data_IF_491748422699
#
_entry.id   IF_491748422699
#
_cell.length_a   1.000
_cell.length_b   1.000
_cell.length_c   1.000
_cell.angle_alpha   90.00
_cell.angle_beta   90.00
_cell.angle_gamma   90.00
#
_symmetry.space_group_name_H-M   'P 1'
#
loop_
_entity.id
_entity.type
_entity.pdbx_description
1 polymer ?
#
# COMPACT_ATOMS: atom_id res chain seq x y z
N UNK A 1 -23.07 -43.24 47.86
CA UNK A 1 -23.31 -42.09 48.44
C UNK A 1 -21.58 -42.07 47.92
N UNK A 2 -21.59 -41.11 46.20
CA UNK A 2 -20.93 -39.99 46.34
C UNK A 2 -19.44 -39.71 47.53
N UNK A 3 -18.20 -39.47 46.67
CA UNK A 3 -17.41 -38.74 46.61
C UNK A 3 -16.15 -39.19 45.41
N UNK A 4 -16.14 -38.69 44.80
CA UNK A 4 -14.57 -37.76 44.08
C UNK A 4 -13.34 -37.56 44.19
N UNK A 5 -12.94 -38.36 43.63
CA UNK A 5 -11.58 -37.53 43.12
C UNK A 5 -11.01 -37.37 41.52
N UNK A 6 -10.65 -36.16 41.25
CA UNK A 6 -11.05 -35.24 39.81
C UNK A 6 -9.49 -35.20 38.98
N UNK A 7 -8.94 -35.25 37.90
CA UNK A 7 -8.04 -34.98 37.22
C UNK A 7 -7.10 -35.38 36.88
N UNK A 8 -7.14 -36.19 35.95
CA UNK A 8 -6.45 -36.47 35.11
C UNK A 8 -5.79 -35.90 34.12
N UNK A 9 -4.87 -35.10 34.00
CA UNK A 9 -3.68 -34.56 33.04
C UNK A 9 -4.09 -34.69 31.69
N UNK A 10 -4.95 -33.51 31.08
CA UNK A 10 -4.56 -33.14 29.49
C UNK A 10 -3.13 -32.16 28.75
N UNK A 11 -2.41 -33.07 28.93
CA UNK A 11 -1.03 -32.09 28.33
C UNK A 11 -1.70 -31.81 26.69
N UNK A 12 -2.11 -30.99 26.75
CA UNK A 12 -2.48 -30.06 25.30
C UNK A 12 -1.91 -28.35 25.48
N UNK A 13 -0.75 -28.06 25.00
CA UNK A 13 -0.53 -27.08 24.05
C UNK A 13 1.02 -26.98 22.99
N UNK A 14 0.60 -26.90 22.10
CA UNK A 14 2.07 -26.95 20.73
C UNK A 14 3.31 -26.03 21.67
N UNK A 15 4.47 -26.42 21.17
CA UNK A 15 5.07 -25.47 20.83
C UNK A 15 4.95 -24.84 19.97
N UNK A 16 4.45 -23.73 20.29
CA UNK A 16 4.29 -22.70 18.86
C UNK A 16 5.64 -21.71 19.32
N UNK A 17 6.36 -21.78 18.17
CA UNK A 17 7.77 -21.21 17.94
C UNK A 17 7.31 -19.55 18.01
N UNK A 18 7.73 -18.78 19.65
CA UNK A 18 7.66 -17.49 19.67
C UNK A 18 9.51 -17.31 19.18
N UNK A 19 9.34 -17.47 17.38
CA UNK A 19 10.50 -16.41 16.75
C UNK A 19 10.42 -15.08 17.41
N UNK A 20 11.43 -14.84 18.49
CA UNK A 20 11.84 -13.74 18.51
C UNK A 20 12.30 -12.94 17.30
N UNK A 21 10.84 -12.00 17.04
CA UNK A 21 11.45 -10.94 16.06
C UNK A 21 12.19 -10.18 16.62
N UNK A 22 13.04 -9.58 16.32
CA UNK A 22 13.84 -8.40 16.48
C UNK A 22 13.16 -7.05 16.94
N UNK A 23 12.29 -6.22 17.82
CA UNK A 23 12.06 -5.54 17.50
C UNK A 23 12.65 -4.39 16.90
N UNK A 24 11.83 -4.00 15.91
CA UNK A 24 11.86 -3.36 14.48
C UNK A 24 11.25 -1.91 14.87
N UNK A 25 12.76 -0.90 15.48
CA UNK A 25 11.94 0.53 16.34
C UNK A 25 11.67 1.06 15.08
N UNK A 26 10.34 1.36 15.30
CA UNK A 26 9.78 2.61 13.96
C UNK A 26 9.81 2.77 12.91
N UNK A 27 9.62 1.76 12.11
CA UNK A 27 8.43 1.47 10.77
C UNK A 27 7.32 1.86 10.26
N UNK A 28 6.48 3.04 11.17
CA UNK A 28 4.71 3.47 10.91
C UNK A 28 4.47 2.92 9.52
N UNK A 29 3.28 2.72 9.74
CA UNK A 29 2.55 2.42 8.40
C UNK A 29 2.17 3.42 7.37
N UNK A 30 2.22 3.30 6.04
CA UNK A 30 1.78 4.75 5.54
C UNK A 30 -0.09 4.50 5.18
N UNK A 31 -0.55 5.38 5.62
CA UNK A 31 -1.76 5.18 5.03
C UNK A 31 -2.57 5.95 3.56
N UNK A 32 -3.33 5.12 3.10
CA UNK A 32 -3.90 5.61 2.15
C UNK A 32 -5.40 5.54 1.97
N UNK A 33 -6.27 6.66 1.52
CA UNK A 33 -7.90 7.07 1.93
C UNK A 33 -8.37 6.98 0.56
N UNK A 34 -9.47 6.28 -0.03
CA UNK A 34 -9.84 7.11 -0.65
C UNK A 34 -10.86 7.27 -1.31
N UNK A 35 -11.53 8.28 -1.28
CA UNK A 35 -13.00 8.74 -1.12
C UNK A 35 -13.91 8.12 -2.61
N UNK A 36 -14.55 6.99 -2.67
CA UNK A 36 -15.24 6.72 -3.28
C UNK A 36 -16.80 6.18 -2.74
N UNK A 37 -18.24 6.04 -3.63
CA UNK A 37 -19.23 5.39 -2.75
C UNK A 37 -18.68 4.25 -2.57
N UNK A 38 -18.36 3.37 -3.53
CA UNK A 38 -17.95 1.86 -3.81
C UNK A 38 -17.04 1.56 -2.23
N UNK A 39 -16.24 2.34 -1.55
CA UNK A 39 -14.93 2.11 -1.10
C UNK A 39 -14.57 1.04 -1.16
N UNK A 40 -14.91 -0.06 -1.88
CA UNK A 40 -14.16 -1.31 -2.30
C UNK A 40 -12.83 -1.44 -3.55
N UNK A 41 -11.79 -1.79 -3.14
CA UNK A 41 -10.76 -1.71 -4.54
C UNK A 41 -9.28 -2.61 -3.73
N UNK A 42 -9.08 -2.63 -5.16
CA UNK A 42 -7.21 -3.03 -4.63
C UNK A 42 -6.29 -2.20 -5.39
N UNK A 43 -5.44 -2.00 -4.62
CA UNK A 43 -4.72 -0.97 -4.14
C UNK A 43 -2.96 -1.72 -4.25
N UNK A 44 -2.66 -1.68 -5.42
CA UNK A 44 -0.90 -2.16 -5.17
C UNK A 44 -0.21 -0.53 -5.50
N UNK A 45 1.37 -1.26 -4.22
CA UNK A 45 1.85 -0.05 -3.97
C UNK A 45 3.52 -0.60 -4.47
N UNK A 46 4.29 -0.04 -4.67
CA UNK A 46 5.78 -0.64 -4.71
C UNK A 46 6.64 0.33 -3.89
N UNK A 47 7.54 -0.50 -2.97
CA UNK A 47 8.50 0.05 -2.37
C UNK A 47 9.91 -0.05 -2.83
N UNK A 48 10.88 0.92 -2.88
CA UNK A 48 12.09 1.01 -3.33
C UNK A 48 12.92 1.54 -2.21
N UNK A 49 14.06 0.44 -1.97
CA UNK A 49 14.64 0.37 -0.91
C UNK A 49 16.41 0.98 -1.65
N UNK A 50 17.03 1.65 -1.03
CA UNK A 50 18.78 2.24 -1.09
C UNK A 50 19.18 2.31 -0.49
N UNK A 51 20.29 1.81 -0.32
CA UNK A 51 21.37 1.32 0.35
C UNK A 51 22.64 1.69 0.42
N UNK A 52 22.89 2.68 1.09
CA UNK A 52 23.90 3.50 1.27
C UNK A 52 25.28 2.61 1.20
N UNK A 53 26.00 2.75 0.04
CA UNK A 53 26.89 2.29 -0.16
C UNK A 53 28.09 1.95 0.59
N UNK A 54 28.30 0.51 1.20
CA UNK A 54 29.54 0.18 1.60
C UNK A 54 30.55 0.44 0.06
N UNK A 55 31.66 1.26 0.34
CA UNK A 55 32.22 1.00 -1.30
C UNK A 55 32.84 0.25 -2.06
N UNK A 56 32.72 -0.77 -1.66
CA UNK A 56 33.43 -2.45 -2.62
C UNK A 56 31.97 -3.10 -3.44
N UNK A 57 30.57 -2.35 -3.40
CA UNK A 57 29.34 -3.41 -3.68
C UNK A 57 28.71 -2.65 -4.44
N UNK A 58 27.93 -2.33 -5.72
CA UNK A 58 26.70 -1.59 -6.53
C UNK A 58 25.86 -2.79 -5.40
N UNK A 59 25.19 -2.16 -4.53
CA UNK A 59 23.79 -3.12 -4.21
C UNK A 59 22.82 -2.37 -4.83
N UNK A 60 22.37 -2.93 -5.97
CA UNK A 60 20.92 -2.17 -6.50
C UNK A 60 20.17 -2.52 -6.21
N UNK A 61 19.12 -1.50 -5.91
CA UNK A 61 17.71 -1.06 -5.16
C UNK A 61 17.04 -2.41 -5.04
N UNK A 62 16.80 -2.71 -4.00
CA UNK A 62 15.88 -3.67 -3.58
C UNK A 62 14.34 -2.94 -3.87
N UNK A 63 13.14 -3.71 -4.34
CA UNK A 63 12.09 -3.79 -5.15
C UNK A 63 11.01 -4.33 -4.31
N UNK A 64 9.98 -4.10 -3.15
CA UNK A 64 9.13 -4.81 -2.74
C UNK A 64 7.75 -4.67 -3.17
N UNK A 65 7.03 -5.51 -3.89
CA UNK A 65 6.08 -5.21 -4.53
C UNK A 65 4.04 -5.48 -3.20
N UNK A 66 3.33 -5.03 -2.64
CA UNK A 66 2.46 -5.12 -2.15
C UNK A 66 1.32 -4.72 -2.57
N UNK A 67 0.22 -5.86 -2.36
CA UNK A 67 -1.13 -5.18 -2.94
C UNK A 67 -2.17 -5.78 -1.72
N UNK A 68 -3.26 -4.75 -1.38
CA UNK A 68 -4.34 -5.34 -0.66
C UNK A 68 -5.46 -4.55 -0.83
N UNK A 69 -6.58 -5.41 -0.75
CA UNK A 69 -7.99 -4.80 -0.85
C UNK A 69 -8.78 -4.25 0.17
N UNK A 70 -8.92 -3.23 0.38
CA UNK A 70 -10.03 -2.67 1.07
C UNK A 70 -11.11 -3.11 0.96
N UNK A 71 -12.39 -2.55 1.80
CA UNK A 71 -13.93 -2.27 2.10
C UNK A 71 -14.29 -1.12 1.97
N UNK A 72 -13.62 -0.27 3.02
CA UNK A 72 -14.18 0.74 3.48
C UNK A 72 -13.31 2.28 2.92
N UNK A 73 -12.58 1.99 1.63
CA UNK A 73 -11.90 2.98 1.16
C UNK A 73 -10.29 3.26 1.47
N UNK A 74 -9.86 2.49 3.29
CA UNK A 74 -8.59 2.77 3.64
C UNK A 74 -7.53 1.50 3.52
N UNK A 75 -6.91 1.78 3.15
CA UNK A 75 -5.61 0.51 3.12
C UNK A 75 -4.20 1.54 4.35
N UNK A 76 -3.60 0.53 4.23
CA UNK A 76 -2.13 0.76 5.32
C UNK A 76 -1.05 -0.67 4.98
N UNK A 77 0.20 0.53 4.77
CA UNK A 77 0.65 -0.06 3.98
C UNK A 77 1.85 -0.11 4.58
N UNK A 78 2.06 -1.39 5.39
CA UNK A 78 3.96 -1.35 6.55
C UNK A 78 4.68 -1.01 5.18
N UNK A 79 5.51 -0.15 5.84
CA UNK A 79 6.53 0.38 5.07
C UNK A 79 7.89 -0.86 5.17
N UNK A 80 8.53 -1.71 4.69
CA UNK A 80 9.54 -2.76 4.32
C UNK A 80 10.84 -2.36 5.59
N UNK A 81 11.16 -2.89 6.26
CA UNK A 81 12.15 -2.80 6.85
C UNK A 81 13.61 -3.84 7.17
N UNK A 82 14.55 -3.54 7.24
CA UNK A 82 15.50 -4.01 6.53
C UNK A 82 16.66 -3.98 7.67
N UNK A 83 17.02 -4.62 7.95
CA UNK A 83 18.58 -5.12 8.97
C UNK A 83 19.19 -3.74 9.50
N UNK A 84 19.77 -3.39 8.19
CA UNK A 84 20.64 -2.56 8.07
C UNK A 84 20.09 -0.74 7.58
N UNK A 85 18.89 -0.72 8.81
CA UNK A 85 18.10 0.07 9.09
C UNK A 85 18.94 1.66 8.63
N UNK A 86 20.30 1.68 9.52
CA UNK A 86 20.67 3.04 9.59
C UNK A 86 21.40 3.22 8.13
N UNK A 87 21.54 2.39 7.28
CA UNK A 87 22.38 2.71 6.09
C UNK A 87 21.41 2.68 4.74
N UNK A 88 19.93 2.25 5.15
CA UNK A 88 18.82 2.13 4.25
C UNK A 88 18.31 2.88 3.93
N UNK A 89 17.57 3.56 2.69
CA UNK A 89 16.21 4.76 2.48
C UNK A 89 15.08 3.68 1.94
N UNK A 90 14.09 3.95 2.39
CA UNK A 90 13.25 2.93 2.18
C UNK A 90 12.03 4.13 1.36
N UNK A 91 11.61 3.76 0.41
CA UNK A 91 10.69 4.87 -0.27
C UNK A 91 9.08 3.96 -0.92
N UNK A 92 8.30 4.57 -0.56
CA UNK A 92 7.10 4.69 -1.90
C UNK A 92 7.41 5.09 -3.17
N UNK A 93 7.78 3.91 -4.17
CA UNK A 93 7.99 4.77 -5.41
C UNK A 93 6.95 4.36 -6.26
N UNK A 94 5.73 3.97 -6.45
CA UNK A 94 4.50 3.71 -7.08
C UNK A 94 3.40 3.10 -6.60
N UNK A 95 2.37 4.00 -6.96
CA UNK A 95 0.65 3.21 -6.52
C UNK A 95 0.15 2.82 -8.02
N UNK A 96 -0.29 1.78 -7.54
CA UNK A 96 -1.47 2.24 -8.74
C UNK A 96 -2.81 1.09 -7.86
N UNK A 97 -4.03 1.62 -8.53
CA UNK A 97 -5.44 1.18 -7.94
C UNK A 97 -6.14 0.65 -9.30
N UNK A 98 -7.09 -0.53 -8.76
CA UNK A 98 -8.10 -1.20 -9.62
C UNK A 98 -8.96 -1.03 -10.29
N UNK A 99 -8.87 0.51 -10.36
CA UNK A 99 -10.09 1.64 -10.66
C UNK A 99 -9.88 1.82 -11.77
N UNK A 100 -9.99 0.80 -13.04
CA UNK A 100 -10.69 1.08 -14.21
C UNK A 100 -10.95 -0.29 -14.92
N UNK A 101 -11.68 -0.75 -15.72
CA UNK A 101 -11.94 -2.02 -16.83
C UNK A 101 -10.14 -2.54 -16.55
N UNK A 102 -9.87 -3.85 -16.67
CA UNK A 102 -8.35 -4.44 -17.08
C UNK A 102 -8.18 -4.22 -18.35
N UNK A 103 -8.95 -3.87 -19.64
CA UNK A 103 -8.60 -3.26 -20.80
C UNK A 103 -8.13 -1.90 -21.01
N UNK A 104 -8.67 -0.95 -19.68
CA UNK A 104 -8.07 0.46 -19.37
C UNK A 104 -6.67 0.67 -19.08
N UNK A 105 -6.22 1.90 -19.14
CA UNK A 105 -4.82 2.53 -18.19
C UNK A 105 -5.80 2.55 -16.60
N UNK A 106 -5.23 2.26 -15.49
CA UNK A 106 -5.51 2.08 -14.22
C UNK A 106 -4.88 3.78 -13.85
N UNK A 107 -5.79 4.27 -13.03
CA UNK A 107 -4.94 5.37 -12.46
C UNK A 107 -3.63 4.64 -11.76
N UNK A 108 -2.56 5.40 -11.73
CA UNK A 108 -0.97 5.07 -11.33
C UNK A 108 -0.23 6.18 -10.88
N UNK A 109 0.74 6.66 -10.00
CA UNK A 109 1.10 7.41 -9.57
C UNK A 109 2.47 7.28 -9.23
N UNK A 110 3.78 7.62 -9.60
CA UNK A 110 5.14 7.83 -9.31
C UNK A 110 5.17 8.71 -8.14
N UNK A 111 5.55 7.57 -7.24
CA UNK A 111 6.08 9.25 -5.42
C UNK A 111 7.78 8.74 -5.74
N UNK A 112 8.30 10.04 -6.15
CA UNK A 112 9.26 9.88 -4.67
C UNK A 112 9.39 10.00 -3.85
N UNK A 113 10.05 9.76 -2.73
CA UNK A 113 10.22 10.78 -1.40
C UNK A 113 8.68 11.04 -0.62
N UNK A 114 8.45 10.66 0.50
CA UNK A 114 6.64 11.07 1.20
C UNK A 114 7.63 12.14 2.20
N UNK A 115 7.72 12.94 1.06
CA UNK A 115 8.20 14.80 1.69
C UNK A 115 6.62 14.78 1.72
N UNK A 116 6.45 15.17 3.78
CA UNK A 116 5.43 15.17 4.05
C UNK A 116 5.20 16.63 3.97
N UNK A 117 3.86 16.92 3.74
CA UNK A 117 3.49 18.51 3.39
C UNK A 117 2.52 18.82 4.47
N UNK A 118 2.15 20.03 5.39
CA UNK A 118 1.71 20.32 6.33
C UNK A 118 0.56 20.47 5.57
N UNK A 119 0.43 21.10 4.37
CA UNK A 119 -1.08 20.92 3.72
C UNK A 119 -1.37 20.08 3.23
N UNK A 120 -2.72 19.49 3.50
CA UNK A 120 -3.61 18.64 3.25
C UNK A 120 -3.68 18.25 1.60
N UNK A 121 -3.35 17.19 1.01
CA UNK A 121 -3.29 17.49 -0.21
C UNK A 121 -3.80 16.33 -0.71
N UNK A 122 -5.08 16.28 -1.68
CA UNK A 122 -6.14 15.78 -2.05
C UNK A 122 -6.10 15.57 -3.15
N UNK A 123 -5.95 14.09 -3.97
CA UNK A 123 -5.47 13.92 -5.27
C UNK A 123 -7.43 13.36 -6.22
N UNK A 124 -7.49 13.37 -7.21
CA UNK A 124 -8.29 13.31 -8.03
C UNK A 124 -7.80 12.36 -8.97
N UNK A 125 -8.35 11.34 -9.21
CA UNK A 125 -8.32 10.21 -10.50
C UNK A 125 -9.52 10.01 -11.06
N UNK A 126 -9.59 10.26 -12.16
CA UNK A 126 -10.73 10.16 -13.66
C UNK A 126 -10.08 8.13 -13.66
N UNK A 127 -11.24 7.43 -13.54
CA UNK A 127 -11.69 6.22 -14.26
C UNK A 127 -12.45 5.89 -15.33
N UNK A 128 -11.67 4.84 -16.43
CA UNK A 128 -12.18 4.71 -17.50
C UNK A 128 -12.69 3.01 -17.48
N UNK A 129 -13.79 2.82 -17.91
CA UNK A 129 -14.59 1.85 -18.29
C UNK A 129 -14.72 1.00 -19.76
N UNK A 130 -13.99 0.16 -20.34
CA UNK A 130 -14.04 -0.17 -21.71
C UNK A 130 -15.65 -0.77 -21.84
N UNK A 131 -15.77 0.00 -22.74
CA UNK A 131 -17.25 -0.33 -24.01
C UNK A 131 -17.53 -0.03 -24.88
N UNK A 132 -18.15 -1.68 -25.86
CA UNK A 132 -18.14 -1.52 -27.20
C UNK A 132 -19.14 -1.37 -27.81
N UNK A 133 -19.32 -0.47 -28.92
CA UNK A 133 -20.95 -0.30 -29.43
C UNK A 133 -19.98 -0.93 -31.15
N UNK A 134 -21.52 -1.28 -31.91
CA UNK A 134 -21.47 -1.91 -32.63
C UNK A 134 -20.81 -0.78 -34.09
N UNK A 135 -21.08 0.40 -34.38
CA UNK A 135 -20.83 1.54 -34.69
C UNK A 135 -19.30 1.86 -35.09
N UNK A 136 -18.55 1.92 -33.50
CA UNK A 136 -17.41 2.62 -33.37
C UNK A 136 -16.28 1.79 -32.35
N UNK A 137 -16.15 0.48 -32.66
CA UNK A 137 -15.78 -0.73 -31.94
C UNK A 137 -15.50 -0.13 -30.52
N UNK A 138 -14.38 -1.08 -29.64
CA UNK A 138 -14.15 -0.66 -28.83
C UNK A 138 -13.22 0.08 -27.93
N UNK A 139 -13.52 1.00 -27.05
CA UNK A 139 -12.73 2.14 -26.38
C UNK A 139 -12.90 2.88 -24.90
N UNK A 140 -12.18 2.88 -24.50
CA UNK A 140 -12.31 2.85 -23.32
C UNK A 140 -12.91 4.56 -22.64
N UNK A 141 -14.07 4.63 -22.21
CA UNK A 141 -14.77 5.82 -21.92
C UNK A 141 -14.58 6.44 -20.18
N UNK A 142 -14.55 7.51 -20.06
CA UNK A 142 -14.77 8.12 -18.35
C UNK A 142 -15.87 7.24 -17.84
N UNK A 143 -15.67 7.24 -16.54
CA UNK A 143 -16.75 6.18 -15.66
C UNK A 143 -16.57 7.10 -14.14
N UNK A 144 -15.82 7.21 -13.67
CA UNK A 144 -16.22 8.29 -12.38
C UNK A 144 -14.83 8.70 -12.07
N UNK A 145 -14.67 9.67 -11.40
CA UNK A 145 -13.77 10.35 -10.57
C UNK A 145 -13.92 10.27 -9.00
N UNK A 146 -12.65 9.85 -8.57
CA UNK A 146 -12.52 9.41 -7.21
C UNK A 146 -11.28 10.51 -6.57
N UNK A 147 -11.20 10.75 -5.48
CA UNK A 147 -10.72 11.20 -4.55
C UNK A 147 -9.79 10.92 -3.43
N UNK A 148 -8.36 10.49 -3.37
CA UNK A 148 -7.59 10.03 -2.82
C UNK A 148 -6.90 10.99 -2.05
N UNK A 149 -6.32 10.55 -0.82
CA UNK A 149 -4.77 10.84 0.31
C UNK A 149 -4.28 9.92 0.23
N UNK A 150 -2.46 10.33 -0.44
CA UNK A 150 -1.88 9.52 0.77
C UNK A 150 -1.03 10.08 2.03
N UNK A 151 -1.40 9.35 2.99
CA UNK A 151 -1.45 9.94 4.39
C UNK A 151 0.66 9.47 5.07
N UNK A 152 1.22 9.82 5.44
CA UNK A 152 2.52 8.87 6.03
C UNK A 152 2.18 8.60 7.32
N UNK A 153 2.96 8.04 8.35
CA UNK A 153 3.31 7.66 9.73
C UNK A 153 2.30 8.47 10.12
N UNK A 154 2.65 9.51 10.41
CA UNK A 154 2.12 10.69 11.65
C UNK A 154 1.10 11.49 10.84
N UNK A 155 -0.03 11.00 9.94
CA UNK A 155 -0.86 11.28 9.53
C UNK A 155 -0.26 12.88 8.10
N UNK A 156 0.52 13.24 8.09
CA UNK A 156 1.01 14.10 7.03
C UNK A 156 1.05 13.84 5.65
N UNK A 157 0.14 14.86 4.95
CA UNK A 157 -0.01 14.43 3.52
C UNK A 157 1.22 14.03 2.84
N UNK A 158 1.44 13.35 1.32
CA UNK A 158 2.74 12.77 0.93
C UNK A 158 2.06 13.68 -0.47
N UNK A 159 2.65 13.73 -0.93
CA UNK A 159 2.83 14.36 -2.62
C UNK A 159 3.34 13.18 -3.53
N UNK A 160 2.53 13.29 -4.45
CA UNK A 160 2.67 12.49 -5.88
C UNK A 160 3.37 13.34 -6.59
N UNK A 161 4.09 12.68 -7.41
CA UNK A 161 5.53 13.45 -8.63
C UNK A 161 4.83 13.12 -9.87
N UNK A 162 4.59 12.11 -10.39
CA UNK A 162 4.29 11.78 -11.64
C UNK A 162 2.85 11.29 -11.86
N UNK A 163 1.51 12.24 -11.29
CA UNK A 163 0.20 11.49 -11.02
C UNK A 163 -0.32 10.87 -12.36
N UNK A 164 -0.01 9.84 -12.96
CA UNK A 164 -0.42 9.32 -14.37
C UNK A 164 -1.97 9.09 -13.93
N UNK A 165 -3.02 10.01 -14.47
CA UNK A 165 -4.44 9.83 -14.25
C UNK A 165 -5.09 10.79 -12.88
N UNK A 166 -4.20 10.93 -12.17
CA UNK A 166 -4.45 11.53 -10.78
C UNK A 166 -4.09 13.18 -10.98
N UNK A 167 -4.24 14.61 -10.42
CA UNK A 167 -4.24 15.45 -10.65
C UNK A 167 -4.91 16.20 -9.05
N UNK A 168 -4.11 17.39 -9.04
CA UNK A 168 -4.97 17.75 -7.79
C UNK A 168 -6.19 18.06 -7.71
N UNK A 169 -7.07 17.84 -6.61
CA UNK A 169 -8.70 18.38 -6.46
C UNK A 169 -7.49 19.63 -6.13
#
# INVERSE_FOLDING_TARGET
MKCSLAVLCACVAALALSATTPTATDAKPVAIRIFDERKTSVVTVRWVVTFRSHPRSPRWPEITTVTQRTTNGTYYFKVPVYPMSKFSRTELAWLQGSRSSLRCERPSALMNFASSDKASLTYCARTYRFKCSFLSGCRCKPDKIFKMVALDADGGSMRLLEPRNFYLC
#
